data_IF_658807343589
#
_entry.id   IF_658807343589
#
_cell.length_a   1.000
_cell.length_b   1.000
_cell.length_c   1.000
_cell.angle_alpha   90.00
_cell.angle_beta   90.00
_cell.angle_gamma   90.00
#
_symmetry.space_group_name_H-M   'P 1'
#
loop_
_entity.id
_entity.type
_entity.pdbx_description
1 polymer ?
#
# COMPACT_ATOMS: atom_id res chain seq x y z
N UNK A 1 10.74 24.80 -11.60
CA UNK A 1 11.54 24.83 -11.11
C UNK A 1 13.09 25.42 -10.75
N UNK A 2 13.40 26.04 -10.25
CA UNK A 2 14.24 26.94 -9.79
C UNK A 2 15.82 26.50 -9.61
N UNK A 3 16.31 25.41 -8.83
CA UNK A 3 17.15 24.38 -8.25
C UNK A 3 16.80 23.33 -7.93
N UNK A 4 17.60 22.53 -8.03
CA UNK A 4 17.93 21.64 -7.12
C UNK A 4 19.29 20.86 -6.30
N UNK A 5 19.61 20.01 -5.69
CA UNK A 5 20.68 19.64 -5.28
C UNK A 5 20.27 17.95 -4.78
N UNK A 6 20.84 17.07 -5.04
CA UNK A 6 20.34 15.75 -5.14
C UNK A 6 20.74 15.25 -3.49
N UNK A 7 19.72 14.53 -2.45
CA UNK A 7 19.69 14.25 -1.75
C UNK A 7 19.66 15.45 -0.08
N UNK A 8 19.62 17.18 -1.22
CA UNK A 8 19.02 18.04 -0.01
C UNK A 8 18.27 18.79 -0.24
N UNK A 9 17.64 19.35 -1.39
CA UNK A 9 16.51 20.44 -1.32
C UNK A 9 16.54 19.92 -2.79
N UNK A 10 15.08 20.91 -3.07
CA UNK A 10 14.21 20.72 -4.46
C UNK A 10 13.77 22.52 -4.22
N UNK A 11 13.63 23.11 -4.68
CA UNK A 11 13.12 24.96 -5.01
C UNK A 11 12.90 25.16 -6.23
N UNK A 12 11.09 25.07 -5.91
CA UNK A 12 9.90 25.74 -7.00
C UNK A 12 9.57 26.82 -6.97
N UNK A 13 9.68 27.31 -7.47
CA UNK A 13 8.79 29.10 -7.50
C UNK A 13 7.38 28.98 -8.40
N UNK A 14 6.45 30.00 -7.93
CA UNK A 14 5.34 30.64 -8.87
C UNK A 14 5.84 30.16 -10.59
N UNK A 15 4.44 29.78 -10.66
CA UNK A 15 4.03 29.78 -12.73
C UNK A 15 3.23 31.05 -13.03
N UNK A 16 4.04 32.08 -13.61
CA UNK A 16 3.47 32.78 -13.80
C UNK A 16 2.10 33.24 -14.41
N UNK A 17 2.08 31.79 -15.79
CA UNK A 17 1.34 31.87 -16.45
C UNK A 17 0.25 30.31 -15.73
N UNK A 18 0.15 30.74 -14.65
CA UNK A 18 -0.68 28.97 -14.23
C UNK A 18 -2.11 29.07 -14.26
N UNK A 19 -2.80 28.48 -14.82
CA UNK A 19 -4.55 28.10 -15.81
C UNK A 19 -5.69 28.63 -14.35
N UNK A 20 -5.19 28.34 -13.70
CA UNK A 20 -6.05 29.01 -12.50
C UNK A 20 -5.93 30.94 -11.82
N UNK A 21 -7.00 31.24 -12.46
CA UNK A 21 -6.48 33.10 -11.95
C UNK A 21 -6.39 32.87 -10.48
N UNK A 22 -5.14 33.91 -10.05
CA UNK A 22 -5.30 34.50 -8.66
C UNK A 22 -4.35 32.71 -7.82
N UNK A 23 -4.09 32.03 -8.72
CA UNK A 23 -3.04 30.99 -7.69
C UNK A 23 -1.89 31.05 -8.72
N UNK A 24 -0.62 29.72 -8.14
CA UNK A 24 -1.09 29.39 -6.51
C UNK A 24 -0.53 30.98 -5.60
N UNK A 25 -1.17 30.77 -4.40
CA UNK A 25 -0.65 31.93 -3.23
C UNK A 25 0.70 32.02 -3.16
N UNK A 26 1.30 30.81 -3.13
CA UNK A 26 2.71 30.93 -2.63
C UNK A 26 3.77 31.34 -3.70
N UNK A 27 4.48 32.21 -3.63
CA UNK A 27 5.45 32.74 -4.52
C UNK A 27 6.97 31.73 -4.97
N UNK A 28 6.91 30.26 -3.91
CA UNK A 28 7.52 29.04 -3.94
C UNK A 28 7.35 28.29 -2.74
N UNK A 29 8.33 27.04 -2.89
CA UNK A 29 7.97 25.99 -1.92
C UNK A 29 9.63 25.09 -2.33
N UNK A 30 10.51 25.59 -1.06
CA UNK A 30 11.63 24.89 -0.82
C UNK A 30 11.23 23.02 -0.25
N UNK A 31 11.64 22.17 -0.69
CA UNK A 31 11.61 20.35 -0.37
C UNK A 31 12.98 20.51 0.32
N UNK A 32 13.35 20.49 1.77
CA UNK A 32 14.23 19.91 2.05
C UNK A 32 14.56 18.41 2.37
N UNK A 33 15.26 17.69 1.70
CA UNK A 33 15.73 16.26 1.85
C UNK A 33 15.88 15.67 3.20
N UNK A 34 15.23 15.20 3.88
CA UNK A 34 16.12 14.41 5.61
C UNK A 34 15.42 13.39 5.33
N UNK A 35 16.40 12.31 5.40
CA UNK A 35 16.13 11.02 5.24
C UNK A 35 15.48 10.30 6.57
N UNK A 36 16.26 10.21 6.82
CA UNK A 36 15.80 10.11 8.62
C UNK A 36 15.01 11.02 9.44
N UNK A 37 14.25 10.14 10.29
CA UNK A 37 12.91 10.99 10.26
C UNK A 37 13.20 11.71 11.71
N UNK A 38 14.44 11.59 12.92
CA UNK A 38 14.05 12.03 13.84
C UNK A 38 15.07 13.07 13.86
N UNK A 39 16.26 13.68 12.81
CA UNK A 39 16.61 15.27 12.36
C UNK A 39 15.39 15.75 11.70
N UNK A 40 14.80 15.41 11.27
CA UNK A 40 13.34 16.02 10.42
C UNK A 40 12.34 16.57 11.10
N UNK A 41 12.07 15.47 12.24
CA UNK A 41 10.90 15.43 13.50
C UNK A 41 11.46 16.90 14.19
N UNK A 42 12.73 16.70 14.34
CA UNK A 42 12.67 17.68 15.64
C UNK A 42 13.36 19.27 14.87
N UNK A 43 13.71 19.23 13.86
CA UNK A 43 13.47 20.30 12.80
C UNK A 43 12.21 20.80 12.90
N UNK A 44 11.32 20.21 12.50
CA UNK A 44 9.66 20.78 12.82
C UNK A 44 9.37 20.97 13.63
N UNK A 45 9.69 20.49 15.03
CA UNK A 45 9.64 21.22 16.16
C UNK A 45 9.96 22.27 16.64
N UNK A 46 11.38 22.66 15.82
CA UNK A 46 11.79 23.98 15.94
C UNK A 46 11.41 24.99 14.84
N UNK A 47 10.18 24.77 14.40
CA UNK A 47 9.46 25.81 13.38
C UNK A 47 10.64 25.79 12.36
N UNK A 48 11.50 24.98 11.77
CA UNK A 48 12.43 25.20 10.78
C UNK A 48 11.38 24.97 9.47
N UNK A 49 10.27 24.18 9.46
CA UNK A 49 9.23 23.99 8.42
C UNK A 49 8.15 23.96 8.74
N UNK A 50 7.16 24.75 7.26
CA UNK A 50 5.60 24.94 7.93
C UNK A 50 4.79 23.63 7.59
N UNK A 51 5.75 22.48 7.02
CA UNK A 51 4.87 21.09 7.07
C UNK A 51 5.65 20.01 7.05
N UNK A 52 5.48 18.85 7.57
CA UNK A 52 6.08 17.74 6.87
C UNK A 52 4.61 16.71 6.26
N UNK A 53 4.64 16.85 4.85
CA UNK A 53 4.17 15.93 4.35
C UNK A 53 3.65 14.66 4.80
N UNK A 54 4.43 13.97 4.41
CA UNK A 54 5.07 12.37 4.22
C UNK A 54 5.55 11.66 5.27
N UNK A 55 5.30 10.41 5.96
CA UNK A 55 6.40 10.37 6.90
C UNK A 55 6.76 10.54 8.16
N UNK A 56 5.43 11.26 9.11
CA UNK A 56 4.86 10.84 10.05
C UNK A 56 4.12 9.61 10.44
N UNK A 57 4.71 8.71 11.15
CA UNK A 57 3.96 7.35 11.29
C UNK A 57 3.12 7.37 12.27
N UNK A 58 2.24 6.40 12.92
CA UNK A 58 1.14 6.81 13.93
C UNK A 58 1.94 6.52 14.93
N UNK A 59 3.22 5.40 15.42
CA UNK A 59 3.69 5.83 16.75
C UNK A 59 4.03 7.19 16.45
N UNK A 60 4.72 7.43 15.97
CA UNK A 60 5.70 8.93 15.68
C UNK A 60 4.69 10.41 16.38
N UNK A 61 3.21 9.71 16.15
CA UNK A 61 2.30 10.62 16.21
C UNK A 61 2.52 11.54 17.68
N UNK A 62 2.72 10.79 18.87
CA UNK A 62 2.74 10.70 20.03
C UNK A 62 3.46 12.25 20.43
N UNK A 63 4.66 11.87 19.43
CA UNK A 63 5.91 13.05 19.61
C UNK A 63 5.52 14.47 19.26
N UNK A 64 5.04 14.39 18.52
CA UNK A 64 4.33 15.51 17.80
C UNK A 64 2.89 16.00 18.77
N UNK A 65 2.64 15.60 19.36
CA UNK A 65 1.41 15.69 20.43
C UNK A 65 1.71 16.63 21.58
N UNK A 66 2.96 16.04 22.08
CA UNK A 66 4.16 16.54 23.24
C UNK A 66 4.71 18.03 22.85
N UNK A 67 5.53 17.11 21.62
CA UNK A 67 6.73 18.52 21.10
C UNK A 67 6.37 19.49 20.30
N UNK A 68 5.52 19.67 19.59
CA UNK A 68 4.19 20.61 18.85
C UNK A 68 2.75 20.78 18.86
N UNK A 69 2.28 20.84 20.25
CA UNK A 69 0.93 20.48 20.72
C UNK A 69 0.39 21.62 19.66
N UNK A 70 0.87 22.60 18.90
CA UNK A 70 0.26 23.78 17.94
C UNK A 70 -0.16 23.12 16.47
N UNK A 71 0.77 22.11 16.25
CA UNK A 71 0.43 21.30 15.32
C UNK A 71 -0.42 21.02 14.76
N UNK A 72 -0.78 20.97 13.33
CA UNK A 72 -2.31 20.29 13.06
C UNK A 72 -2.17 19.30 11.91
N UNK A 73 -2.03 17.69 12.77
CA UNK A 73 -1.57 16.41 12.42
C UNK A 73 -2.85 16.04 11.83
N UNK A 74 -2.86 15.58 10.67
CA UNK A 74 -4.50 14.69 9.80
C UNK A 74 -3.02 13.36 9.69
N UNK A 75 -4.17 12.47 10.34
CA UNK A 75 -4.11 11.18 9.78
C UNK A 75 -5.14 10.57 8.98
N UNK A 76 -4.68 9.49 8.24
CA UNK A 76 -5.54 8.90 7.13
C UNK A 76 -4.61 7.88 6.52
N UNK A 77 -5.29 6.97 5.87
CA UNK A 77 -4.49 5.24 5.16
C UNK A 77 -4.55 5.79 3.94
N UNK A 78 -3.19 5.33 3.35
CA UNK A 78 -3.06 5.69 2.09
C UNK A 78 -3.13 4.50 1.32
N UNK A 79 -3.75 5.40 -0.16
CA UNK A 79 -3.42 4.00 -1.19
C UNK A 79 -2.51 3.52 -1.87
N UNK A 80 -1.67 3.07 -0.93
CA UNK A 80 -0.49 1.72 -1.43
C UNK A 80 -0.71 0.85 -0.33
N UNK A 81 -1.14 -0.38 -0.52
CA UNK A 81 -1.13 -1.62 0.34
C UNK A 81 -0.01 -2.19 -0.02
N UNK A 82 0.34 -2.84 1.15
CA UNK A 82 1.47 -3.98 1.45
C UNK A 82 0.28 -5.45 0.56
N UNK A 83 1.46 -6.02 0.35
CA UNK A 83 0.99 -7.30 -0.75
C UNK A 83 1.65 -7.86 -0.63
N UNK A 84 1.33 -9.94 -0.19
CA UNK A 84 1.93 -10.90 -0.78
C UNK A 84 2.08 -11.26 -2.39
N UNK A 85 2.89 -11.00 -2.61
CA UNK A 85 2.88 -11.28 -4.48
C UNK A 85 3.32 -12.70 -4.41
N UNK A 86 2.58 -13.41 -5.70
CA UNK A 86 3.46 -14.91 -5.20
C UNK A 86 3.54 -15.24 -7.01
N UNK A 87 4.57 -15.59 -7.32
CA UNK A 87 5.30 -15.98 -9.00
C UNK A 87 4.41 -16.98 -9.62
N UNK A 88 3.38 -17.03 -10.23
CA UNK A 88 3.00 -18.15 -11.06
C UNK A 88 3.30 -19.07 -11.64
N UNK A 89 4.73 -18.79 -12.20
CA UNK A 89 5.46 -19.53 -13.02
C UNK A 89 6.57 -20.61 -12.18
N UNK A 90 6.69 -20.33 -10.64
CA UNK A 90 7.05 -20.90 -10.33
C UNK A 90 6.82 -21.76 -9.28
N UNK A 91 6.90 -23.23 -9.92
CA UNK A 91 6.48 -24.21 -8.13
C UNK A 91 7.21 -24.29 -7.41
N UNK A 92 6.69 -24.87 -6.30
CA UNK A 92 5.16 -24.95 -6.64
C UNK A 92 4.01 -24.41 -6.46
N UNK A 93 4.30 -22.96 -6.80
CA UNK A 93 3.64 -21.99 -6.32
C UNK A 93 2.66 -21.78 -7.74
N UNK A 94 2.61 -22.44 -8.93
CA UNK A 94 1.14 -22.78 -9.81
C UNK A 94 0.37 -24.07 -9.03
N UNK A 95 0.36 -24.62 -7.88
CA UNK A 95 -0.58 -24.92 -7.25
C UNK A 95 -1.71 -24.02 -6.44
N UNK A 96 -3.20 -23.61 -6.93
CA UNK A 96 -4.00 -23.19 -6.40
C UNK A 96 -4.33 -23.24 -4.78
N UNK A 97 -4.07 -24.11 -4.30
CA UNK A 97 -4.49 -24.90 -2.79
C UNK A 97 -3.25 -24.23 -2.34
N UNK A 98 -1.85 -24.78 -2.68
CA UNK A 98 -0.99 -23.84 -1.44
C UNK A 98 -1.08 -22.36 -1.92
N UNK A 99 -1.55 -21.71 -2.94
CA UNK A 99 -1.93 -20.24 -2.67
C UNK A 99 -2.57 -19.99 -1.62
N UNK A 100 -4.01 -20.23 -1.77
CA UNK A 100 -5.02 -20.50 -0.63
C UNK A 100 -4.53 -20.89 0.58
N UNK A 101 -4.09 -21.53 0.80
CA UNK A 101 -3.20 -21.60 2.35
C UNK A 101 -2.70 -20.74 2.94
N UNK A 102 -1.54 -19.92 2.04
CA UNK A 102 -0.86 -18.78 2.23
C UNK A 102 -1.46 -17.63 2.55
N UNK A 103 -2.87 -17.51 1.17
CA UNK A 103 -4.20 -15.97 2.11
C UNK A 103 -4.31 -16.37 3.09
N UNK A 104 -4.73 -17.83 3.36
CA UNK A 104 -5.54 -18.42 5.07
C UNK A 104 -4.89 -18.20 6.05
N UNK A 105 -3.02 -17.86 5.97
CA UNK A 105 -2.10 -17.72 7.16
C UNK A 105 -2.22 -16.03 7.24
N UNK A 106 -2.43 -15.94 6.28
CA UNK A 106 -2.84 -13.76 7.03
C UNK A 106 -3.66 -13.59 7.95
N UNK A 107 -2.73 -12.98 8.88
CA UNK A 107 -3.78 -12.18 10.09
C UNK A 107 -3.54 -10.69 9.82
N UNK A 108 -4.88 -10.21 9.03
CA UNK A 108 -4.26 -9.28 9.22
C UNK A 108 -4.62 -7.86 9.98
N UNK A 109 -5.63 -8.85 11.05
CA UNK A 109 -5.60 -7.49 11.85
C UNK A 109 -4.41 -6.92 13.03
N UNK A 110 -3.55 -8.54 12.97
CA UNK A 110 -2.03 -8.46 13.57
C UNK A 110 -1.03 -7.51 12.90
N UNK A 111 -1.60 -7.20 11.77
CA UNK A 111 -0.18 -6.25 10.53
C UNK A 111 -0.80 -5.13 11.11
N UNK A 112 -2.13 -4.16 10.98
CA UNK A 112 -2.43 -3.32 11.34
C UNK A 112 -2.21 -2.80 12.56
N UNK A 113 -2.68 -3.76 13.57
CA UNK A 113 -2.18 -3.19 14.99
C UNK A 113 -0.75 -2.88 15.60
N UNK A 114 -0.09 -3.88 14.50
CA UNK A 114 1.20 -3.39 14.63
C UNK A 114 1.81 -2.61 14.07
N UNK A 115 1.21 -2.17 12.57
CA UNK A 115 2.26 -1.18 11.72
C UNK A 115 1.48 0.12 11.94
N UNK A 116 -0.20 -0.12 12.35
CA UNK A 116 -0.98 1.17 12.27
C UNK A 116 -1.12 1.45 13.62
N UNK A 117 -1.14 0.60 15.01
CA UNK A 117 -1.69 0.92 15.88
C UNK A 117 -2.73 0.85 16.25
N UNK A 118 -3.75 -0.22 14.91
CA UNK A 118 -5.03 -0.77 14.73
C UNK A 118 -6.19 0.66 14.59
N UNK A 119 -5.34 1.36 13.11
CA UNK A 119 -6.19 2.49 12.86
C UNK A 119 -7.01 2.04 12.23
N UNK A 120 -8.55 2.69 12.36
CA UNK A 120 -9.56 2.25 11.45
C UNK A 120 -9.43 2.46 9.68
N UNK A 121 -10.53 1.04 9.24
CA UNK A 121 -10.00 1.23 7.88
C UNK A 121 -9.11 0.67 6.96
N UNK A 122 -7.58 0.52 7.94
CA UNK A 122 -6.54 -0.17 6.90
C UNK A 122 -6.99 -1.37 6.76
N UNK A 123 -7.87 -2.19 6.40
CA UNK A 123 -7.89 -3.79 5.93
C UNK A 123 -9.14 -3.78 4.95
N UNK A 124 -8.61 -4.19 3.93
CA UNK A 124 -9.86 -3.80 2.70
C UNK A 124 -9.20 -4.98 1.77
N UNK A 125 -9.37 -4.98 0.34
CA UNK A 125 -9.06 -5.53 -0.75
C UNK A 125 -8.34 -4.63 -1.63
N UNK A 126 -8.17 -4.77 -2.76
CA UNK A 126 -7.26 -4.23 -3.74
C UNK A 126 -7.93 -2.96 -4.14
N UNK A 127 -9.35 -2.31 -3.66
CA UNK A 127 -9.48 -0.85 -3.74
C UNK A 127 -9.01 -0.16 -2.25
N UNK A 128 -9.07 0.63 -1.82
CA UNK A 128 -8.95 1.56 -0.82
C UNK A 128 -10.25 1.55 -0.18
N UNK A 129 -9.80 0.78 1.04
CA UNK A 129 -11.10 0.33 2.19
C UNK A 129 -12.39 1.67 2.16
N UNK A 130 -13.46 0.79 2.80
CA UNK A 130 -14.57 1.68 2.36
C UNK A 130 -14.77 2.85 3.31
N UNK A 131 -13.93 3.08 3.95
CA UNK A 131 -14.23 4.34 5.12
C UNK A 131 -13.26 5.43 4.51
N UNK A 132 -12.65 5.04 3.57
CA UNK A 132 -11.29 6.15 3.02
C UNK A 132 -11.72 6.25 1.01
N UNK A 133 -12.07 5.22 0.72
CA UNK A 133 -12.35 4.98 -0.61
C UNK A 133 -13.58 5.09 -1.00
N UNK A 134 -14.13 5.59 -2.62
CA UNK A 134 -15.34 5.10 -3.02
C UNK A 134 -15.56 3.72 -3.31
N UNK A 135 -14.10 3.20 -3.60
CA UNK A 135 -14.63 1.76 -4.76
C UNK A 135 -14.80 0.35 -3.22
N UNK A 136 -13.87 0.71 -2.24
CA UNK A 136 -13.84 -0.65 -1.40
C UNK A 136 -15.03 -1.03 -0.96
N UNK A 137 -15.19 -2.61 -0.72
CA UNK A 137 -15.93 -3.66 0.11
C UNK A 137 -15.96 -2.96 0.97
N UNK A 138 -17.52 -3.05 1.70
CA UNK A 138 -18.00 -2.93 2.76
C UNK A 138 -17.70 -4.06 3.68
N UNK A 139 -17.35 -4.27 5.53
CA UNK A 139 -16.86 -4.91 6.00
C UNK A 139 -17.12 -6.55 5.49
N UNK A 140 -18.17 -6.29 5.97
CA UNK A 140 -19.55 -7.82 5.87
C UNK A 140 -19.96 -8.53 4.22
N UNK A 141 -18.91 -7.63 3.39
CA UNK A 141 -18.98 -8.13 2.25
C UNK A 141 -17.06 -9.00 1.94
N UNK A 142 -16.13 -7.74 2.32
CA UNK A 142 -15.16 -8.12 2.68
C UNK A 142 -14.58 -9.67 3.39
N UNK A 143 -15.33 -9.69 4.59
CA UNK A 143 -15.20 -10.90 5.29
C UNK A 143 -15.63 -12.35 5.00
N UNK A 144 -16.75 -12.20 3.40
CA UNK A 144 -16.94 -13.74 2.85
C UNK A 144 -15.63 -13.76 1.53
N UNK A 145 -14.73 -13.23 1.69
CA UNK A 145 -13.47 -13.32 0.79
C UNK A 145 -12.44 -14.39 1.04
N UNK A 146 -11.57 -15.06 0.97
CA UNK A 146 -10.74 -16.13 1.03
C UNK A 146 -9.90 -15.57 2.18
N UNK A 147 -9.57 -15.98 3.49
CA UNK A 147 -9.04 -15.68 4.75
C UNK A 147 -8.75 -13.90 4.77
N UNK A 148 -9.72 -13.41 4.80
CA UNK A 148 -10.90 -12.02 5.08
C UNK A 148 -11.26 -12.19 6.46
N UNK A 149 -11.90 -13.62 6.69
CA UNK A 149 -12.95 -13.98 7.75
C UNK A 149 -12.14 -14.04 9.35
N UNK A 150 -12.42 -13.32 10.58
CA UNK A 150 -11.86 -12.62 11.51
C UNK A 150 -11.60 -13.87 12.49
N UNK A 151 -11.74 -14.85 11.84
CA UNK A 151 -10.98 -16.27 13.04
C UNK A 151 -10.15 -17.06 12.04
N UNK A 152 -9.03 -16.02 12.59
CA UNK A 152 -7.31 -16.30 12.05
C UNK A 152 -6.90 -17.80 12.60
N UNK A 153 -7.61 -18.04 13.84
CA UNK A 153 -7.33 -20.01 14.34
C UNK A 153 -7.64 -20.89 13.04
N UNK A 154 -8.95 -20.78 12.86
CA UNK A 154 -9.62 -21.75 12.13
C UNK A 154 -9.29 -21.49 10.59
N UNK A 155 -8.72 -20.25 10.23
CA UNK A 155 -8.40 -20.15 8.93
C UNK A 155 -7.15 -21.12 8.75
N UNK A 156 -6.00 -20.77 9.91
CA UNK A 156 -4.83 -21.60 10.06
C UNK A 156 -4.94 -22.75 9.91
N UNK A 157 -5.69 -23.51 10.62
CA UNK A 157 -6.02 -24.93 11.10
C UNK A 157 -6.21 -25.48 9.52
N UNK A 158 -7.45 -24.73 8.45
CA UNK A 158 -7.56 -24.80 7.16
C UNK A 158 -6.36 -25.02 6.55
N UNK A 159 -5.38 -24.28 6.57
CA UNK A 159 -4.36 -23.72 5.73
C UNK A 159 -3.14 -25.19 5.86
N UNK A 160 -3.17 -25.30 7.36
CA UNK A 160 -2.13 -26.66 7.41
C UNK A 160 -2.63 -27.98 7.52
N UNK A 161 -3.76 -28.16 7.36
CA UNK A 161 -4.54 -29.41 6.59
C UNK A 161 -4.21 -29.25 4.57
N UNK A 162 -4.41 -28.03 4.33
CA UNK A 162 -3.96 -28.14 2.86
C UNK A 162 -2.38 -28.22 2.63
N UNK A 163 -1.18 -27.56 3.70
CA UNK A 163 -0.23 -27.70 3.62
C UNK A 163 0.58 -29.19 4.10
N UNK A 164 -0.14 -29.88 4.84
CA UNK A 164 0.20 -31.12 4.81
C UNK A 164 -0.34 -32.16 3.77
N UNK A 165 -1.40 -31.79 3.31
CA UNK A 165 -1.70 -32.86 1.50
C UNK A 165 -0.95 -32.61 0.95
N UNK A 166 -0.14 -31.32 0.77
CA UNK A 166 0.85 -31.32 -0.42
C UNK A 166 1.87 -31.64 0.27
N UNK A 167 2.10 -32.66 1.41
CA UNK A 167 3.54 -32.67 1.73
C UNK A 167 4.33 -32.10 2.59
N UNK A 168 3.83 -30.89 2.65
CA UNK A 168 5.08 -29.88 4.08
C UNK A 168 4.13 -30.23 5.01
N UNK A 169 4.79 -30.07 6.22
CA UNK A 169 4.47 -29.97 7.84
C UNK A 169 5.91 -29.87 8.53
N UNK A 170 5.50 -29.93 10.05
CA UNK A 170 6.70 -29.36 10.88
C UNK A 170 8.35 -30.83 10.49
N UNK A 171 7.96 -31.52 9.78
CA UNK A 171 9.35 -31.81 9.74
C UNK A 171 9.66 -31.77 8.46
N UNK A 172 9.15 -31.23 7.47
CA UNK A 172 9.50 -30.99 5.96
C UNK A 172 8.75 -30.16 5.70
N UNK A 173 8.91 -28.41 6.18
CA UNK A 173 8.54 -27.16 5.80
C UNK A 173 8.78 -26.83 4.64
N UNK A 174 7.96 -26.53 3.77
CA UNK A 174 8.72 -25.49 2.44
C UNK A 174 9.25 -24.33 2.54
N UNK A 175 10.69 -23.97 2.08
CA UNK A 175 11.54 -23.47 1.90
C UNK A 175 11.36 -22.59 0.87
N UNK A 176 11.04 -20.99 1.04
CA UNK A 176 10.51 -19.79 0.30
C UNK A 176 12.21 -19.17 0.19
N UNK A 177 12.27 -18.04 -0.56
CA UNK A 177 12.93 -16.97 -0.51
C UNK A 177 11.52 -15.64 -0.57
N UNK A 178 11.68 -14.63 0.22
CA UNK A 178 10.41 -13.75 0.37
C UNK A 178 11.54 -12.65 -0.13
N UNK A 179 11.49 -12.07 -1.19
CA UNK A 179 11.69 -10.92 -2.00
C UNK A 179 11.53 -9.48 -1.14
N UNK A 180 12.07 -8.71 -0.78
CA UNK A 180 11.42 -7.21 -0.58
C UNK A 180 12.66 -6.47 -0.96
N UNK A 181 12.27 -5.02 -0.82
CA UNK A 181 12.95 -4.19 -1.10
C UNK A 181 13.95 -3.62 0.27
N UNK A 182 15.40 -3.09 0.76
CA UNK A 182 16.01 -2.61 1.34
C UNK A 182 15.47 -1.43 1.67
N UNK A 183 13.92 -1.23 2.51
CA UNK A 183 13.90 -0.12 2.92
C UNK A 183 12.68 -0.56 4.18
N UNK A 184 12.77 0.08 5.29
CA UNK A 184 11.93 -0.18 6.34
C UNK A 184 10.20 -0.37 6.26
N UNK A 185 10.02 0.37 5.25
CA UNK A 185 8.41 0.54 5.59
C UNK A 185 8.15 -1.00 4.17
N UNK A 186 9.07 -1.32 4.02
CA UNK A 186 8.72 -2.71 3.06
C UNK A 186 9.24 -4.24 3.74
N UNK A 187 10.66 -4.15 4.16
CA UNK A 187 11.48 -5.02 4.98
C UNK A 187 10.21 -5.46 6.66
N UNK A 188 10.42 -4.09 6.90
CA UNK A 188 9.50 -4.51 8.48
C UNK A 188 7.63 -5.43 8.49
N UNK A 189 6.77 -5.02 7.37
CA UNK A 189 5.73 -5.95 7.04
C UNK A 189 6.13 -7.17 6.77
N UNK A 190 7.45 -7.18 5.83
CA UNK A 190 7.74 -8.62 5.35
C UNK A 190 7.86 -9.27 6.50
N UNK A 191 8.89 -9.08 7.35
CA UNK A 191 9.22 -10.18 8.65
C UNK A 191 7.94 -10.35 9.70
N UNK A 192 7.47 -9.64 9.57
CA UNK A 192 5.82 -9.98 10.13
C UNK A 192 4.92 -11.21 8.93
N UNK A 193 5.02 -11.11 7.83
CA UNK A 193 4.59 -12.26 6.74
C UNK A 193 5.54 -13.58 7.07
N UNK A 194 6.43 -13.34 6.78
CA UNK A 194 7.24 -14.64 7.30
C UNK A 194 6.53 -15.81 8.55
N UNK A 195 6.32 -14.87 9.76
CA UNK A 195 5.84 -15.11 10.77
C UNK A 195 4.84 -15.82 10.58
N UNK A 196 3.82 -15.33 9.55
CA UNK A 196 2.28 -15.61 9.06
C UNK A 196 2.26 -17.09 8.13
N UNK A 197 3.57 -17.25 7.52
CA UNK A 197 3.66 -18.14 6.34
C UNK A 197 4.51 -19.39 7.42
N UNK A 198 5.04 -19.01 8.74
CA UNK A 198 5.46 -20.24 9.49
C UNK A 198 4.58 -21.06 10.20
N UNK A 199 3.55 -20.39 10.31
CA UNK A 199 2.27 -21.15 11.31
C UNK A 199 2.00 -22.35 10.48
N UNK A 200 1.96 -22.24 8.94
CA UNK A 200 1.31 -23.13 7.84
C UNK A 200 2.35 -23.94 7.49
N UNK A 201 3.85 -24.16 8.03
CA UNK A 201 4.69 -24.87 7.35
C UNK A 201 5.50 -24.08 6.53
N UNK A 202 5.25 -23.08 6.04
CA UNK A 202 5.84 -22.45 4.97
C UNK A 202 7.40 -21.82 5.37
N UNK A 203 8.88 -21.88 5.68
CA UNK A 203 9.59 -21.34 6.32
C UNK A 203 10.61 -20.23 5.24
N UNK A 204 9.65 -19.15 5.29
CA UNK A 204 10.47 -18.27 4.72
C UNK A 204 11.70 -17.24 5.11
N UNK A 205 13.12 -17.18 4.34
CA UNK A 205 14.26 -16.03 4.41
C UNK A 205 13.81 -15.49 3.71
N UNK A 206 14.44 -14.01 4.67
CA UNK A 206 14.18 -12.69 3.77
C UNK A 206 15.39 -12.26 2.78
N UNK A 207 14.80 -12.13 1.13
CA UNK A 207 15.61 -11.72 0.65
C UNK A 207 16.06 -10.54 0.34
N UNK A 208 16.38 -9.24 0.90
CA UNK A 208 16.63 -8.04 0.34
C UNK A 208 17.13 -7.67 -0.52
N UNK A 209 16.25 -6.86 -1.27
CA UNK A 209 16.97 -6.44 -2.81
C UNK A 209 17.25 -4.88 -2.83
N UNK A 210 18.44 -4.41 -3.36
CA UNK A 210 18.59 -3.11 -3.68
C UNK A 210 17.32 -2.39 -3.88
N UNK A 211 17.39 -1.21 -3.71
CA UNK A 211 16.24 -0.59 -4.87
C UNK A 211 16.23 -0.09 -6.72
N UNK A 212 17.52 -0.10 -6.19
CA UNK A 212 17.42 -0.22 -8.12
C UNK A 212 17.67 -1.13 -8.61
N UNK A 213 18.41 -2.23 -8.49
CA UNK A 213 17.50 -3.86 -9.11
C UNK A 213 16.24 -4.06 -8.96
N UNK A 214 15.48 -3.47 -8.19
CA UNK A 214 14.03 -4.14 -7.75
C UNK A 214 12.95 -4.09 -9.05
N UNK A 215 13.06 -3.01 -9.41
CA UNK A 215 12.13 -3.01 -10.37
C UNK A 215 12.40 -4.09 -11.36
N UNK A 216 13.60 -4.29 -11.92
CA UNK A 216 14.28 -4.83 -13.12
C UNK A 216 14.14 -6.36 -12.72
N UNK A 217 14.23 -6.80 -11.24
CA UNK A 217 14.32 -8.07 -10.68
C UNK A 217 12.77 -8.72 -10.81
N UNK A 218 11.90 -7.60 -10.68
CA UNK A 218 10.14 -8.18 -11.07
C UNK A 218 9.56 -8.63 -12.15
N UNK A 219 10.41 -7.45 -13.09
CA UNK A 219 9.89 -7.24 -14.18
C UNK A 219 10.12 -8.48 -15.36
N UNK A 220 11.67 -8.99 -14.54
CA UNK A 220 11.97 -10.68 -15.23
C UNK A 220 11.37 -11.80 -14.41
N UNK A 221 10.27 -11.66 -13.79
CA UNK A 221 9.74 -12.47 -12.72
C UNK A 221 10.67 -13.69 -11.94
N UNK A 222 11.91 -12.49 -11.74
CA UNK A 222 12.87 -13.44 -11.05
C UNK A 222 12.67 -13.24 -9.06
N UNK A 223 11.55 -13.70 -8.78
CA UNK A 223 11.48 -14.16 -7.40
C UNK A 223 10.01 -15.84 -7.04
N UNK A 224 10.29 -16.08 -6.13
CA UNK A 224 9.16 -16.62 -5.98
C UNK A 224 7.49 -16.22 -5.25
N UNK A 225 8.19 -15.34 -3.41
CA UNK A 225 7.08 -14.86 -3.14
C UNK A 225 7.75 -13.52 -2.50
N UNK A 226 7.31 -12.48 -3.17
CA UNK A 226 7.36 -10.98 -2.90
C UNK A 226 6.29 -10.68 -1.57
N UNK A 227 6.96 -9.35 -0.92
CA UNK A 227 6.14 -8.70 -0.07
C UNK A 227 6.44 -7.10 -0.97
N UNK A 228 5.32 -6.46 -1.56
CA UNK A 228 5.52 -5.52 -2.03
C UNK A 228 4.52 -4.88 -2.44
N UNK A 229 4.08 -3.44 -2.30
CA UNK A 229 2.97 -2.52 -2.15
C UNK A 229 2.63 -2.55 -3.80
N UNK A 230 1.30 -2.08 -4.04
CA UNK A 230 0.81 -1.68 -5.03
C UNK A 230 1.07 -0.66 -5.01
N UNK A 231 0.93 0.67 -5.72
CA UNK A 231 0.94 1.72 -6.15
C UNK A 231 -0.13 2.34 -6.85
N UNK A 232 -1.26 2.94 -6.63
CA UNK A 232 -2.14 3.35 -7.34
C UNK A 232 -2.13 5.36 -7.14
N UNK A 233 -1.72 6.19 -8.42
CA UNK A 233 -2.12 7.37 -7.99
C UNK A 233 -3.45 8.40 -8.06
N UNK A 234 -4.79 7.64 -8.25
CA UNK A 234 -6.00 7.98 -7.92
C UNK A 234 -6.64 6.80 -7.13
N UNK A 235 -7.80 7.07 -6.72
CA UNK A 235 -9.24 6.42 -6.00
C UNK A 235 -10.14 5.82 -7.66
N UNK A 236 -9.24 4.97 -8.68
CA UNK A 236 -9.92 4.60 -9.61
C UNK A 236 -9.50 3.22 -9.65
N UNK A 237 -10.62 2.23 -10.14
CA UNK A 237 -10.38 0.43 -10.41
C UNK A 237 -9.56 0.78 -11.69
N UNK A 238 -9.56 1.05 -12.54
CA UNK A 238 -9.33 1.72 -14.17
C UNK A 238 -7.41 1.44 -13.63
N UNK A 239 -7.01 2.43 -12.80
CA UNK A 239 -5.74 2.25 -12.77
C UNK A 239 -5.17 1.12 -12.05
N UNK A 240 -5.43 0.51 -10.96
CA UNK A 240 -5.50 -0.76 -10.27
C UNK A 240 -5.46 -2.09 -11.07
N UNK A 241 -6.71 -2.29 -12.20
CA UNK A 241 -6.65 -3.18 -12.63
C UNK A 241 -5.83 -3.49 -13.53
N UNK A 242 -5.99 -2.50 -14.83
CA UNK A 242 -5.05 -2.37 -15.94
C UNK A 242 -3.88 -2.68 -15.82
N UNK A 243 -3.27 -1.62 -15.01
CA UNK A 243 -1.75 -1.67 -14.39
C UNK A 243 -0.95 -2.67 -13.77
N UNK A 244 -1.77 -3.81 -13.09
CA UNK A 244 -1.26 -4.15 -12.15
C UNK A 244 -1.74 -5.65 -11.98
N UNK A 245 -2.98 -6.11 -12.92
CA UNK A 245 -3.61 -7.45 -12.98
C UNK A 245 -4.22 -7.83 -14.46
N UNK A 246 -4.34 -6.87 -15.45
CA UNK A 246 -4.67 -7.31 -16.61
C UNK A 246 -3.46 -8.00 -17.29
N UNK A 247 -4.12 -9.26 -18.01
CA UNK A 247 -3.38 -10.01 -18.93
C UNK A 247 -2.54 -9.03 -19.41
N UNK A 248 -0.95 -9.34 -19.60
CA UNK A 248 0.31 -8.76 -20.41
C UNK A 248 0.39 -7.26 -19.66
N UNK A 249 -0.57 -7.04 -18.57
CA UNK A 249 -0.09 -5.92 -18.05
C UNK A 249 2.03 -5.60 -17.56
N UNK A 250 2.28 -4.16 -17.45
CA UNK A 250 3.70 -4.32 -17.24
C UNK A 250 4.06 -4.46 -15.66
N UNK A 251 3.09 -4.62 -14.69
CA UNK A 251 3.30 -4.73 -13.64
C UNK A 251 3.02 -5.91 -13.24
N UNK A 252 2.33 -6.91 -14.12
CA UNK A 252 1.65 -7.99 -13.33
C UNK A 252 2.61 -8.86 -13.19
N UNK A 253 3.45 -8.83 -12.46
CA UNK A 253 4.70 -9.59 -11.81
C UNK A 253 4.37 -10.72 -11.30
N UNK A 254 3.20 -11.17 -11.40
CA UNK A 254 2.34 -12.48 -11.04
C UNK A 254 2.55 -13.49 -12.67
N UNK A 255 2.57 -12.87 -13.11
CA UNK A 255 2.17 -13.70 -14.73
C UNK A 255 0.84 -14.41 -14.59
N UNK A 256 -0.08 -13.52 -14.24
CA UNK A 256 -1.87 -14.21 -13.77
C UNK A 256 -2.33 -13.25 -15.34
N UNK A 257 -3.19 -14.54 -15.61
CA UNK A 257 -3.59 -14.26 -17.41
C UNK A 257 -5.32 -14.98 -17.02
N UNK A 258 -6.14 -14.37 -17.31
CA UNK A 258 -7.53 -14.61 -17.12
C UNK A 258 -8.35 -13.76 -17.58
N UNK A 259 -9.15 -14.25 -19.23
CA UNK A 259 -9.91 -13.76 -20.14
C UNK A 259 -11.13 -13.36 -19.49
N UNK A 260 -11.60 -13.77 -18.26
CA UNK A 260 -12.72 -13.35 -18.00
C UNK A 260 -12.65 -12.52 -16.88
N UNK A 261 -11.55 -12.32 -16.20
CA UNK A 261 -10.91 -11.46 -15.35
C UNK A 261 -10.81 -10.18 -16.13
N UNK A 262 -10.22 -10.24 -17.45
CA UNK A 262 -9.79 -9.00 -18.18
C UNK A 262 -11.02 -8.44 -18.95
N UNK A 263 -12.55 -9.43 -18.85
CA UNK A 263 -13.60 -8.72 -19.50
C UNK A 263 -14.60 -7.94 -18.50
N UNK A 264 -14.03 -8.28 -17.09
CA UNK A 264 -14.79 -7.53 -15.95
C UNK A 264 -13.90 -6.31 -15.91
N UNK A 265 -12.56 -6.50 -15.50
CA UNK A 265 -12.13 -5.01 -15.96
C UNK A 265 -11.98 -4.01 -17.26
N UNK A 266 -12.68 -4.66 -18.09
CA UNK A 266 -13.24 -3.53 -19.38
C UNK A 266 -14.77 -3.24 -19.29
N UNK A 267 -15.78 -4.44 -18.57
CA UNK A 267 -16.99 -3.93 -18.25
C UNK A 267 -17.34 -3.05 -17.24
N UNK A 268 -16.23 -2.74 -16.06
CA UNK A 268 -16.45 -1.89 -15.13
C UNK A 268 -16.18 -0.68 -15.61
N UNK A 269 -14.93 -0.27 -16.59
CA UNK A 269 -14.24 0.71 -16.96
C UNK A 269 -15.43 1.32 -18.04
N UNK A 270 -16.28 0.65 -18.90
CA UNK A 270 -17.17 1.20 -19.75
C UNK A 270 -18.51 1.67 -19.03
N UNK A 271 -18.61 1.18 -17.55
CA UNK A 271 -20.18 0.98 -16.53
C UNK A 271 -19.73 2.75 -16.18
N UNK A 272 -21.02 3.71 -17.00
CA UNK A 272 -21.65 4.81 -16.74
C UNK A 272 -22.09 5.08 -14.92
N UNK A 273 -22.70 4.41 -14.84
CA UNK A 273 -23.43 4.13 -13.26
C UNK A 273 -22.68 3.90 -12.12
N UNK A 274 -22.47 4.98 -10.90
CA UNK A 274 -20.95 4.30 -10.12
C UNK A 274 -21.62 2.84 -9.46
N UNK A 275 -23.10 2.81 -9.50
CA UNK A 275 -22.98 1.92 -8.25
C UNK A 275 -22.96 0.81 -9.04
N UNK A 276 -23.70 0.53 -10.00
CA UNK A 276 -23.73 -0.44 -11.12
C UNK A 276 -22.09 -0.75 -11.01
N UNK A 277 -21.00 0.21 -11.66
CA UNK A 277 -19.82 -0.23 -11.43
C UNK A 277 -18.56 -0.82 -10.51
N UNK A 278 -19.18 0.19 -9.30
CA UNK A 278 -19.05 -0.43 -7.56
C UNK A 278 -19.56 -2.11 -7.74
N UNK A 279 -20.71 -2.49 -7.95
CA UNK A 279 -20.63 -4.24 -8.58
C UNK A 279 -19.60 -5.13 -9.10
N UNK A 280 -19.50 -4.49 -10.32
CA UNK A 280 -18.23 -5.12 -10.92
C UNK A 280 -17.10 -4.92 -10.75
N UNK A 281 -16.80 -3.83 -9.88
CA UNK A 281 -15.80 -4.32 -9.37
C UNK A 281 -15.06 -5.12 -7.99
N UNK A 282 -16.15 -4.94 -7.42
CA UNK A 282 -16.26 -6.04 -5.82
C UNK A 282 -16.46 -7.55 -6.72
N UNK A 283 -16.89 -7.55 -7.71
CA UNK A 283 -16.88 -8.91 -8.61
C UNK A 283 -15.62 -9.39 -9.13
N UNK A 284 -14.30 -7.87 -9.48
CA UNK A 284 -13.05 -8.39 -10.00
C UNK A 284 -12.32 -8.68 -8.71
N UNK A 285 -12.61 -7.77 -7.82
CA UNK A 285 -11.77 -8.43 -6.57
C UNK A 285 -12.21 -9.56 -6.02
N UNK A 286 -13.60 -9.93 -6.01
CA UNK A 286 -13.47 -11.62 -5.76
C UNK A 286 -12.72 -12.22 -6.50
N UNK A 287 -12.77 -12.24 -7.88
CA UNK A 287 -11.77 -12.98 -8.22
C UNK A 287 -10.81 -13.03 -8.11
N UNK A 288 -9.82 -12.16 -8.05
CA UNK A 288 -8.50 -12.00 -7.80
C UNK A 288 -8.19 -12.60 -6.44
N UNK A 289 -9.25 -12.65 -5.36
CA UNK A 289 -9.00 -13.20 -4.11
C UNK A 289 -8.95 -14.90 -4.16
N UNK A 290 -9.91 -15.30 -5.25
CA UNK A 290 -10.20 -16.15 -5.25
C UNK A 290 -8.70 -17.07 -6.03
N UNK A 291 -8.13 -16.12 -6.85
CA UNK A 291 -6.87 -16.76 -7.75
C UNK A 291 -5.80 -16.51 -6.48
N UNK A 292 -5.77 -15.98 -5.95
CA UNK A 292 -5.04 -16.02 -4.69
C UNK A 292 -3.88 -15.91 -5.15
N UNK A 293 -3.20 -15.20 -5.64
CA UNK A 293 -2.03 -15.06 -6.18
C UNK A 293 -1.44 -13.13 -5.76
N UNK A 294 -1.65 -12.47 -5.25
CA UNK A 294 -1.52 -11.16 -4.72
C UNK A 294 -2.94 -10.57 -3.80
N UNK A 295 -2.89 -11.48 -2.68
CA UNK A 295 -3.56 -10.95 -1.61
C UNK A 295 -2.84 -9.33 -0.77
N UNK A 296 -4.04 -8.54 -0.35
CA UNK A 296 -3.96 -7.15 0.14
C UNK A 296 -4.07 -7.75 1.35
N UNK A 297 -2.66 -7.68 2.05
CA UNK A 297 -2.71 -7.67 3.63
C UNK A 297 -3.01 -6.29 4.36
N UNK A 298 -2.65 -4.92 4.22
CA UNK A 298 -3.19 -3.73 5.01
C UNK A 298 -3.24 -2.64 4.14
N UNK A 299 -3.73 -1.88 4.22
CA UNK A 299 -3.06 -0.17 4.33
C UNK A 299 -2.42 0.44 4.95
N UNK A 300 -1.25 0.93 4.60
CA UNK A 300 -0.45 1.98 6.01
C UNK A 300 -1.37 3.35 6.05
N UNK A 301 -1.03 3.34 7.28
CA UNK A 301 -1.36 4.59 8.20
C UNK A 301 -0.44 5.56 8.47
N UNK A 302 -0.94 6.81 8.15
CA UNK A 302 0.19 7.95 8.66
C UNK A 302 -0.38 9.36 8.77
N UNK A 303 0.73 9.82 9.45
CA UNK A 303 -0.14 12.10 9.22
C UNK A 303 0.83 12.63 8.30
N UNK A 304 0.30 12.90 8.03
CA UNK A 304 0.48 14.73 7.64
C UNK A 304 0.62 15.73 8.60
N UNK A 305 1.43 16.90 8.86
CA UNK A 305 2.14 17.53 10.10
C UNK A 305 1.62 18.83 9.60
N UNK A 306 1.66 20.01 9.55
CA UNK A 306 1.33 21.32 8.93
C UNK A 306 1.56 22.28 10.54
N UNK A 307 2.15 23.72 10.52
CA UNK A 307 2.22 24.65 11.28
C UNK A 307 0.78 25.19 11.21
N UNK A 308 0.26 26.00 12.70
CA UNK A 308 -1.03 26.98 12.53
C UNK A 308 -1.14 27.98 11.51
N UNK A 309 -0.33 28.13 11.03
CA UNK A 309 0.17 29.48 9.86
C UNK A 309 0.06 28.88 8.31
N UNK A 310 -0.21 27.56 8.39
CA UNK A 310 0.09 27.32 7.19
C UNK A 310 -1.59 26.67 6.70
N UNK A 311 -1.77 27.58 5.97
CA UNK A 311 -3.74 27.28 5.30
C UNK A 311 -3.95 26.80 4.19
N UNK A 312 -5.59 26.32 3.86
CA UNK A 312 -5.54 25.89 2.29
C UNK A 312 -5.12 24.68 2.34
N UNK A 313 -4.31 23.90 2.89
CA UNK A 313 -3.56 22.78 3.09
C UNK A 313 -4.91 21.91 2.92
N UNK A 314 -5.69 20.96 1.60
CA UNK A 314 -6.26 20.20 1.89
C UNK A 314 -5.21 18.49 1.49
N UNK A 315 -5.35 17.41 2.24
CA UNK A 315 -5.08 16.44 1.84
C UNK A 315 -6.12 15.26 1.01
N UNK A 316 -5.47 14.61 0.32
CA UNK A 316 -6.43 14.26 -0.58
C UNK A 316 -5.58 12.55 -0.70
N UNK A 317 -6.54 11.56 -1.09
CA UNK A 317 -5.80 10.14 -1.32
C UNK A 317 -5.05 10.39 -2.46
N UNK A 318 -3.77 9.42 -1.56
CA UNK A 318 -2.35 9.40 -2.18
C UNK A 318 -2.37 11.01 -3.29
N UNK A 319 -2.68 12.20 -1.98
CA UNK A 319 -1.43 13.34 -2.19
C UNK A 319 -0.32 13.47 -2.84
N UNK A 320 0.54 12.54 -2.66
CA UNK A 320 2.07 12.28 -3.17
C UNK A 320 1.67 12.58 -4.76
N UNK A 321 1.22 11.85 -5.11
CA UNK A 321 0.63 11.97 -7.08
C UNK A 321 0.26 13.39 -7.20
N UNK A 322 -1.16 13.44 -6.59
CA UNK A 322 -1.69 14.95 -6.83
C UNK A 322 -0.78 16.14 -6.24
N UNK A 323 0.06 15.81 -6.12
CA UNK A 323 1.14 17.26 -5.93
C UNK A 323 0.59 18.19 -4.79
N UNK A 324 0.28 17.50 -3.41
CA UNK A 324 -0.35 18.03 -2.26
C UNK A 324 -1.25 19.26 -2.56
N UNK A 325 -2.14 19.48 -3.99
CA UNK A 325 -2.77 20.88 -4.69
C UNK A 325 -2.47 21.84 -3.65
N UNK A 326 -0.83 22.35 -3.53
CA UNK A 326 -0.36 23.30 -3.19
C UNK A 326 -0.60 24.65 -3.65
N UNK A 327 -1.43 24.62 -4.83
CA UNK A 327 -2.18 26.14 -5.24
C UNK A 327 -2.89 27.12 -4.38
N UNK A 328 -3.72 26.15 -3.73
CA UNK A 328 -4.86 26.84 -2.42
C UNK A 328 -3.93 27.26 -1.00
N UNK A 329 -2.61 26.55 -0.86
CA UNK A 329 -2.02 27.05 0.15
C UNK A 329 -1.46 28.14 0.34
N UNK A 330 -1.72 28.39 1.60
CA UNK A 330 -1.09 30.37 1.83
C UNK A 330 -0.57 30.43 3.37
N UNK A 331 -0.06 31.62 3.99
CA UNK A 331 0.90 31.44 4.83
C UNK A 331 -0.33 32.79 5.91
N UNK A 332 -0.54 32.27 6.83
CA UNK A 332 -0.99 33.00 7.82
C UNK A 332 0.11 33.61 8.73
N UNK A 333 1.02 34.87 8.35
CA UNK A 333 2.35 34.88 9.27
C UNK A 333 2.01 36.60 9.31
#
# INVERSE_FOLDING_TARGET
MLASKPNEYIKVTKNPDYWKKDRPHLDGIEYTIIREAAPRNLAFFAGKFDAIPLGVTIPTLKDFREQAPQAICQVNVGNVPRTMLINLHKPPFDNIELRRAMVLSLDRKAFNDIENEGVPGAIGANMLPALNGVWGMPPEVLETLPGYGPDVAKNRAEARKITEKLGYGPEKPLAVKLSTRNFPAWRDPAVILISNLKEIYINAELDLVDTALWYAKMARKDFTVGAVPIESGVDDPDQMFYENYYTDAARNYAGYSDPEFDKLVDQQSMQPDPEKRKQIVWQTERKLAEAAFRPVIFYPAGASCRQPWLKGWTRMTNSIYNEWRFEDVWLDK
#
